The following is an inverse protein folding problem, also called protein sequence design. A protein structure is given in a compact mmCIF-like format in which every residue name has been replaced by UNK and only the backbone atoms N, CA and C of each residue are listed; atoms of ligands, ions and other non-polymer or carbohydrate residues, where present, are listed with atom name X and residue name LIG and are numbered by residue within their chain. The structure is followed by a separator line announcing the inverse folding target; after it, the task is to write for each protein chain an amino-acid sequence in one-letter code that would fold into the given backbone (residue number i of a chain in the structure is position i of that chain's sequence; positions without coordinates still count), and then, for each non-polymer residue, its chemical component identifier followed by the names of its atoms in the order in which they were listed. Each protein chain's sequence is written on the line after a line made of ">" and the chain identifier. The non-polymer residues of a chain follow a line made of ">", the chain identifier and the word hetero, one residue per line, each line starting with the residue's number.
data_IF_316586267351
#
_entry.id   IF_316586267351
#
_cell.length_a   1.000
_cell.length_b   1.000
_cell.length_c   1.000
_cell.angle_alpha   90.00
_cell.angle_beta   90.00
_cell.angle_gamma   90.00
#
_symmetry.space_group_name_H-M   'P 1'
#
loop_
_entity.id
_entity.type
_entity.pdbx_description
1 polymer ?
#
# COMPACT_ATOMS: atom_id res chain seq x y z
N UNK A 1 -36.10 -43.85 47.85
CA UNK A 1 -36.54 -43.14 46.48
C UNK A 1 -35.23 -42.19 46.01
N UNK A 2 -35.33 -42.85 44.91
CA UNK A 2 -34.00 -42.47 43.97
C UNK A 2 -34.59 -40.94 42.82
N UNK A 3 -33.74 -39.86 42.90
CA UNK A 3 -33.68 -39.36 42.18
C UNK A 3 -32.46 -38.50 41.83
N UNK A 4 -31.58 -39.09 40.61
CA UNK A 4 -30.84 -38.12 40.28
C UNK A 4 -31.08 -36.93 39.30
N UNK A 5 -30.09 -35.74 39.55
CA UNK A 5 -30.20 -34.28 39.00
C UNK A 5 -29.13 -34.30 38.17
N UNK A 6 -28.96 -34.85 37.57
CA UNK A 6 -28.30 -34.30 36.30
C UNK A 6 -28.16 -33.06 35.63
N UNK A 7 -27.49 -32.35 36.18
CA UNK A 7 -27.00 -30.52 35.58
C UNK A 7 -26.46 -31.16 34.95
N UNK A 8 -27.00 -30.90 33.52
CA UNK A 8 -26.03 -30.39 32.10
C UNK A 8 -25.63 -28.55 32.17
N UNK A 9 -24.51 -28.39 32.81
CA UNK A 9 -23.14 -27.25 32.55
C UNK A 9 -23.25 -26.91 31.26
N UNK A 10 -23.61 -26.15 30.51
CA UNK A 10 -23.11 -25.77 29.19
C UNK A 10 -22.54 -24.43 29.87
N UNK A 11 -21.47 -24.91 28.92
CA UNK A 11 -20.45 -23.36 28.96
C UNK A 11 -20.80 -22.33 28.36
N UNK A 12 -21.01 -21.01 29.24
CA UNK A 12 -21.10 -19.85 28.54
C UNK A 12 -19.89 -19.57 27.45
N UNK A 13 -20.27 -19.65 26.45
CA UNK A 13 -19.54 -19.48 25.04
C UNK A 13 -19.50 -17.15 25.32
N UNK A 14 -18.39 -17.00 25.89
CA UNK A 14 -18.27 -15.50 25.91
C UNK A 14 -17.67 -15.20 24.53
N UNK A 15 -18.86 -15.03 23.85
CA UNK A 15 -18.56 -13.74 22.51
C UNK A 15 -17.26 -12.99 22.71
N UNK A 16 -16.28 -13.16 21.91
CA UNK A 16 -14.97 -11.94 21.68
C UNK A 16 -15.63 -10.05 22.00
N UNK A 17 -14.83 -9.74 22.63
CA UNK A 17 -15.23 -8.69 22.60
C UNK A 17 -15.54 -8.18 21.00
N UNK A 18 -16.70 -7.28 20.72
CA UNK A 18 -16.26 -6.42 19.61
C UNK A 18 -15.69 -5.05 19.16
N UNK A 19 -14.92 -5.70 18.00
CA UNK A 19 -13.93 -4.51 17.99
C UNK A 19 -14.42 -3.01 17.77
N UNK A 20 -14.14 -2.08 18.72
CA UNK A 20 -15.06 -0.75 19.03
C UNK A 20 -14.28 -0.45 17.15
N UNK A 21 -15.77 0.24 16.77
CA UNK A 21 -15.82 1.05 15.48
C UNK A 21 -14.58 2.36 15.85
N UNK A 22 -13.60 2.16 14.63
CA UNK A 22 -12.46 3.30 15.25
C UNK A 22 -13.02 4.39 14.53
N UNK A 23 -12.78 5.19 15.86
CA UNK A 23 -12.86 6.47 15.60
C UNK A 23 -12.44 7.33 14.43
N UNK A 24 -12.93 7.93 13.56
CA UNK A 24 -13.26 8.72 12.08
C UNK A 24 -11.65 9.82 12.42
N UNK A 25 -10.72 9.29 12.72
CA UNK A 25 -9.39 9.94 12.34
C UNK A 25 -8.04 8.64 12.06
N UNK A 26 -8.16 7.45 11.58
CA UNK A 26 -6.83 6.50 11.22
C UNK A 26 -7.34 7.16 9.73
N UNK A 27 -5.93 7.85 8.67
CA UNK A 27 -5.07 6.95 8.39
C UNK A 27 -3.76 7.94 7.70
N UNK A 28 -3.39 9.25 9.26
CA UNK A 28 -1.99 9.26 8.59
C UNK A 28 -0.73 8.35 9.08
N UNK A 29 -0.09 8.07 7.77
CA UNK A 29 0.53 6.52 8.37
C UNK A 29 1.65 6.93 7.19
N UNK A 30 2.89 6.34 7.56
CA UNK A 30 4.21 6.60 6.57
C UNK A 30 4.51 5.03 6.48
N UNK A 31 5.21 4.04 5.71
CA UNK A 31 5.39 3.08 5.89
C UNK A 31 6.75 3.15 4.39
N UNK A 32 7.92 2.24 4.83
CA UNK A 32 9.26 2.09 4.38
C UNK A 32 9.49 0.78 4.01
N UNK A 33 10.06 0.82 3.01
CA UNK A 33 10.90 -0.38 2.26
C UNK A 33 12.29 -0.27 2.22
N UNK A 34 13.23 -1.15 2.73
CA UNK A 34 14.82 -1.60 2.72
C UNK A 34 15.57 -2.30 1.61
N UNK A 35 16.58 -2.49 1.64
CA UNK A 35 17.78 -3.51 1.27
C UNK A 35 16.83 -4.80 1.73
N UNK A 36 16.94 -5.22 3.16
CA UNK A 36 16.36 -6.30 4.03
C UNK A 36 14.86 -6.42 4.38
N UNK A 37 13.78 -5.40 4.30
CA UNK A 37 12.83 -5.48 3.83
C UNK A 37 11.97 -5.12 2.62
N UNK A 38 12.45 -5.70 1.63
CA UNK A 38 12.26 -5.15 0.02
C UNK A 38 10.41 -4.93 0.04
N UNK A 39 9.34 -5.63 0.54
CA UNK A 39 8.31 -5.50 0.21
C UNK A 39 7.15 -5.25 1.57
N UNK A 40 6.21 -4.29 1.45
CA UNK A 40 5.74 -4.37 2.02
C UNK A 40 3.63 -4.30 1.48
N UNK A 41 2.33 -4.77 2.48
CA UNK A 41 1.63 -4.64 1.69
C UNK A 41 0.56 -4.16 3.01
N UNK A 42 -0.18 -3.07 2.67
CA UNK A 42 -1.00 -2.14 3.57
C UNK A 42 -2.34 -2.32 3.04
N UNK A 43 -3.34 -2.60 3.85
CA UNK A 43 -4.64 -2.85 3.57
C UNK A 43 -5.55 -1.05 4.68
N UNK A 44 -6.48 -0.43 4.23
CA UNK A 44 -6.28 0.93 4.94
C UNK A 44 -7.87 -0.33 5.23
N UNK A 45 -8.81 0.41 6.46
CA UNK A 45 -10.14 0.30 6.68
C UNK A 45 -10.98 0.31 5.15
N UNK A 46 -12.55 -0.01 5.79
CA UNK A 46 -13.48 0.13 5.06
C UNK A 46 -14.11 1.65 4.87
N UNK A 47 -13.72 2.19 3.65
CA UNK A 47 -14.35 3.48 4.02
C UNK A 47 -15.41 3.94 3.07
N UNK A 48 -16.89 4.64 3.64
CA UNK A 48 -17.60 5.03 2.72
C UNK A 48 -17.32 6.13 2.27
N UNK A 49 -17.28 6.18 1.03
CA UNK A 49 -17.06 7.60 0.61
C UNK A 49 -17.66 7.69 -1.03
N UNK A 50 -17.82 9.48 -0.75
CA UNK A 50 -18.49 10.21 -2.12
C UNK A 50 -17.69 10.63 -3.18
N UNK A 51 -18.49 10.88 -4.40
CA UNK A 51 -17.76 11.52 -5.66
C UNK A 51 -16.63 12.34 -5.33
N UNK A 52 -17.04 12.98 -4.16
CA UNK A 52 -15.88 14.34 -3.55
C UNK A 52 -15.15 14.10 -2.33
N UNK A 53 -15.09 13.01 -1.98
CA UNK A 53 -13.95 12.57 -1.03
C UNK A 53 -13.79 11.46 -1.85
N UNK A 54 -11.50 12.35 -1.55
CA UNK A 54 -10.42 11.02 -2.76
C UNK A 54 -9.11 10.87 -1.24
N UNK A 55 -9.42 9.49 -1.12
CA UNK A 55 -8.58 8.89 -0.48
C UNK A 55 -7.05 9.40 -1.17
N UNK A 56 -5.74 10.48 -0.30
CA UNK A 56 -4.57 10.99 -0.99
C UNK A 56 -3.60 10.23 -0.71
N UNK A 57 -2.69 9.79 -1.31
CA UNK A 57 -1.16 9.20 -0.82
C UNK A 57 -0.14 10.05 -1.05
N UNK A 58 1.01 9.96 -0.99
CA UNK A 58 2.06 10.32 -1.36
C UNK A 58 2.99 9.66 -1.38
N UNK A 59 4.35 9.59 -2.03
CA UNK A 59 5.38 7.97 -2.14
C UNK A 59 6.82 9.25 -2.64
N UNK A 60 7.59 8.49 -2.24
CA UNK A 60 9.23 8.50 -2.62
C UNK A 60 9.66 6.81 -3.00
N UNK A 61 9.95 6.79 -4.79
CA UNK A 61 10.84 5.99 -4.69
C UNK A 61 12.50 6.17 -4.96
N UNK A 62 13.46 5.66 -3.81
CA UNK A 62 14.22 6.15 -4.40
C UNK A 62 15.49 5.14 -5.11
N UNK A 63 15.19 4.02 -5.67
CA UNK A 63 15.50 2.78 -5.87
C UNK A 63 15.41 2.05 -7.10
N UNK A 64 16.01 1.56 -8.35
CA UNK A 64 16.20 1.12 -9.73
C UNK A 64 15.18 -0.33 -9.01
N UNK A 65 13.58 0.05 -9.75
CA UNK A 65 12.78 -1.37 -9.75
C UNK A 65 12.10 -1.48 -8.93
N UNK A 66 12.52 -0.68 -7.57
CA UNK A 66 11.15 -0.23 -6.84
C UNK A 66 10.16 0.56 -7.10
N UNK A 67 8.51 -0.50 -6.95
CA UNK A 67 7.29 -0.17 -7.62
C UNK A 67 6.53 0.26 -6.66
N UNK A 68 5.49 0.88 -6.78
CA UNK A 68 3.86 1.29 -5.85
C UNK A 68 3.07 0.80 -6.57
N UNK A 69 1.95 -0.07 -6.07
CA UNK A 69 0.98 -0.09 -6.52
C UNK A 69 -0.19 -0.04 -5.75
N UNK A 70 -1.11 1.43 -6.14
CA UNK A 70 -2.47 1.42 -5.05
C UNK A 70 -3.63 0.90 -5.99
N UNK A 71 -4.32 0.10 -5.30
CA UNK A 71 -5.57 -0.82 -5.82
C UNK A 71 -6.66 -0.22 -5.09
N UNK A 72 -7.88 0.37 -5.36
CA UNK A 72 -8.93 1.20 -5.32
C UNK A 72 -10.13 -0.28 -5.81
N UNK A 73 -10.52 -0.37 -4.35
CA UNK A 73 -11.37 -1.99 -4.89
C UNK A 73 -12.91 -1.39 -3.78
N UNK A 74 -13.90 -1.37 -4.57
CA UNK A 74 -15.52 -1.45 -4.19
C UNK A 74 -15.76 -2.92 -3.43
N UNK A 75 -16.16 -2.41 -2.43
CA UNK A 75 -16.91 -3.77 -1.61
C UNK A 75 -18.48 -4.13 -1.54
N UNK A 76 -19.18 -3.40 -2.56
CA UNK A 76 -20.20 -3.84 -2.82
C UNK A 76 -20.91 -4.91 -3.97
N UNK A 77 -21.83 -5.32 -4.32
CA UNK A 77 -22.29 -6.18 -4.97
C UNK A 77 -21.86 -5.80 -6.67
N UNK A 78 -21.02 -6.78 -7.31
CA UNK A 78 -20.55 -6.30 -8.72
C UNK A 78 -19.04 -5.28 -8.45
N UNK A 79 -18.33 -5.44 -6.89
CA UNK A 79 -17.32 -5.07 -6.77
C UNK A 79 -16.17 -5.12 -8.12
N UNK A 80 -15.20 -4.65 -8.26
CA UNK A 80 -13.78 -5.17 -8.77
C UNK A 80 -12.97 -3.53 -7.97
N UNK A 81 -11.73 -4.36 -8.40
CA UNK A 81 -10.04 -3.20 -8.06
C UNK A 81 -9.54 -2.75 -8.93
N UNK A 82 -9.52 -1.39 -9.13
CA UNK A 82 -8.52 -0.53 -10.05
C UNK A 82 -7.18 -0.39 -9.77
N UNK A 83 -6.20 -0.52 -10.50
CA UNK A 83 -4.90 -0.39 -9.86
C UNK A 83 -4.01 0.67 -10.75
N UNK A 84 -3.49 1.74 -9.41
CA UNK A 84 -2.60 2.61 -9.95
C UNK A 84 -1.23 2.24 -9.32
N UNK A 85 -0.34 2.48 -10.71
CA UNK A 85 0.86 1.96 -10.86
C UNK A 85 1.96 2.91 -10.73
N UNK A 86 2.90 3.30 -9.92
CA UNK A 86 3.95 4.36 -9.83
C UNK A 86 5.20 3.46 -10.00
N UNK A 87 6.68 3.88 -10.73
CA UNK A 87 7.70 3.00 -11.04
C UNK A 87 9.21 4.03 -10.92
N UNK A 88 9.87 3.53 -10.00
CA UNK A 88 11.11 4.35 -10.45
C UNK A 88 11.89 4.90 -12.19
N UNK A 89 11.88 6.03 -11.93
CA UNK A 89 12.25 5.87 -13.67
C UNK A 89 13.84 6.32 -13.68
N UNK A 90 14.09 5.19 -14.10
CA UNK A 90 15.86 5.71 -14.68
C UNK A 90 16.16 6.00 -15.19
N UNK A 91 15.42 7.26 -16.34
CA UNK A 91 16.07 7.98 -17.32
C UNK A 91 16.61 9.33 -16.13
N UNK A 92 15.95 9.67 -15.26
CA UNK A 92 16.16 10.94 -14.69
C UNK A 92 17.27 10.82 -13.50
N UNK A 93 17.44 10.00 -13.17
CA UNK A 93 19.05 9.43 -12.45
C UNK A 93 18.21 9.76 -10.99
N UNK A 94 17.32 10.48 -11.00
CA UNK A 94 17.11 10.78 -9.21
C UNK A 94 15.66 10.06 -8.75
N UNK A 95 15.39 10.34 -7.37
CA UNK A 95 14.01 9.72 -7.01
C UNK A 95 13.16 9.79 -7.72
N UNK A 96 12.17 9.06 -7.73
CA UNK A 96 10.87 9.81 -8.03
C UNK A 96 9.67 9.85 -6.90
N UNK A 97 9.66 10.94 -6.85
CA UNK A 97 8.70 11.13 -5.50
C UNK A 97 7.16 11.90 -6.59
N UNK A 98 6.33 11.46 -5.96
CA UNK A 98 4.91 12.26 -6.51
C UNK A 98 3.78 11.94 -5.30
N UNK A 99 2.65 12.47 -5.76
CA UNK A 99 1.51 12.51 -4.75
C UNK A 99 0.48 12.74 -5.47
N UNK A 100 -0.31 11.52 -5.02
CA UNK A 100 -1.73 11.24 -6.19
C UNK A 100 -3.11 10.45 -5.14
N UNK A 101 -4.26 10.54 -6.02
CA UNK A 101 -5.64 10.41 -5.06
C UNK A 101 -6.26 9.40 -5.74
N UNK A 102 -6.91 8.55 -4.92
CA UNK A 102 -7.67 7.59 -5.78
C UNK A 102 -8.97 8.02 -5.26
N UNK A 103 -10.18 8.26 -5.97
CA UNK A 103 -11.15 8.76 -6.41
C UNK A 103 -12.23 7.63 -6.90
N UNK A 104 -13.28 7.71 -5.93
CA UNK A 104 -14.93 7.09 -6.26
C UNK A 104 -15.22 7.34 -7.59
N UNK A 105 -15.22 6.35 -8.00
CA UNK A 105 -15.67 6.56 -9.46
C UNK A 105 -17.14 6.46 -9.77
N UNK A 106 -18.13 5.83 -8.38
CA UNK A 106 -19.50 5.47 -8.23
C UNK A 106 -19.73 6.93 -7.55
N UNK A 107 -21.52 7.26 -8.57
CA UNK A 107 -21.92 8.42 -8.14
C UNK A 107 -22.28 8.40 -6.56
N UNK A 108 -23.22 7.44 -5.82
CA UNK A 108 -23.65 7.19 -4.92
C UNK A 108 -22.63 7.07 -3.72
N UNK A 109 -22.70 7.26 -2.16
CA UNK A 109 -22.16 6.70 -1.44
C UNK A 109 -21.90 5.47 -1.72
N UNK A 110 -20.57 4.57 -1.71
CA UNK A 110 -20.42 2.99 -1.26
C UNK A 110 -18.96 2.69 -0.58
N UNK A 111 -18.67 1.69 -0.27
CA UNK A 111 -17.92 1.13 0.12
C UNK A 111 -16.10 1.13 0.22
N UNK A 112 -15.51 1.21 0.21
CA UNK A 112 -13.92 1.07 -0.48
C UNK A 112 -13.12 0.45 0.51
N UNK A 113 -12.52 -0.20 -0.14
CA UNK A 113 -11.04 -0.56 0.91
C UNK A 113 -9.88 0.06 -0.19
N UNK A 114 -8.69 0.19 0.17
CA UNK A 114 -7.44 0.77 -0.82
C UNK A 114 -6.29 -0.53 -0.07
N UNK A 115 -5.69 -1.26 -1.06
CA UNK A 115 -4.57 -1.73 -0.93
C UNK A 115 -3.46 -1.32 -1.66
N UNK A 116 -2.35 -1.35 -0.91
CA UNK A 116 -0.71 -0.32 -1.43
C UNK A 116 0.12 -1.90 -1.17
N UNK A 117 0.89 -1.85 -2.44
CA UNK A 117 1.92 -2.63 -2.36
C UNK A 117 3.33 -1.66 -2.85
N UNK A 118 4.00 -1.68 -1.59
CA UNK A 118 5.37 -1.32 -1.91
C UNK A 118 6.75 -2.17 -2.08
N UNK A 119 7.13 -2.25 -3.15
CA UNK A 119 8.20 -3.20 -3.24
C UNK A 119 9.27 -3.38 -4.54
N UNK A 120 10.24 -3.69 -3.57
CA UNK A 120 11.86 -3.44 -4.49
C UNK A 120 11.74 -4.95 -5.46
N UNK A 121 11.45 -5.25 -6.30
CA UNK A 121 11.66 -6.34 -7.37
C UNK A 121 13.28 -7.14 -7.36
N UNK A 122 13.48 -8.28 -6.92
CA UNK A 122 15.03 -8.98 -7.12
C UNK A 122 15.04 -9.01 -8.69
N UNK A 123 16.64 -8.31 -8.49
CA UNK A 123 16.76 -9.12 -9.93
C UNK A 123 17.28 -10.51 -10.54
N UNK A 124 15.97 -10.71 -11.17
CA UNK A 124 16.40 -12.45 -12.00
C UNK A 124 18.23 -12.56 -12.37
N UNK A 125 18.87 -13.24 -11.50
CA UNK A 125 19.86 -13.94 -11.62
C UNK A 125 19.83 -15.23 -11.34
N UNK A 126 20.48 -16.35 -12.48
CA UNK A 126 20.75 -17.25 -11.96
C UNK A 126 20.66 -17.74 -10.79
N UNK A 127 20.10 -19.39 -10.02
CA UNK A 127 19.77 -19.27 -9.06
C UNK A 127 21.09 -19.46 -8.25
N UNK A 128 22.26 -19.92 -8.62
CA UNK A 128 23.19 -19.41 -7.83
C UNK A 128 23.88 -18.42 -7.30
N UNK A 129 23.67 -17.19 -8.03
CA UNK A 129 24.53 -16.07 -7.82
C UNK A 129 23.39 -15.06 -7.15
N UNK A 130 22.17 -15.57 -6.54
CA UNK A 130 21.32 -14.73 -5.87
C UNK A 130 21.61 -14.94 -4.37
N UNK A 131 21.56 -15.81 -4.36
CA UNK A 131 22.05 -16.73 -2.43
C UNK A 131 23.39 -15.84 -2.08
N UNK A 132 24.30 -16.39 -3.21
CA UNK A 132 25.68 -15.63 -2.81
C UNK A 132 25.63 -14.03 -2.98
N UNK A 133 24.70 -13.49 -3.77
CA UNK A 133 25.03 -12.05 -3.20
C UNK A 133 24.01 -11.54 -1.95
N UNK A 134 23.38 -11.93 -1.73
CA UNK A 134 22.41 -11.49 -0.57
C UNK A 134 23.56 -11.53 0.59
N UNK A 135 24.04 -13.07 0.89
CA UNK A 135 25.11 -13.29 1.74
C UNK A 135 26.49 -12.45 1.68
N UNK A 136 26.64 -11.76 0.45
CA UNK A 136 27.61 -11.34 0.99
C UNK A 136 27.34 -9.58 1.35
N UNK A 137 26.12 -9.09 0.92
CA UNK A 137 25.34 -7.98 1.13
C UNK A 137 25.38 -7.58 2.68
N UNK A 138 25.07 -9.02 3.34
CA UNK A 138 24.44 -8.86 5.11
C UNK A 138 26.63 -8.73 5.85
N UNK A 139 27.48 -9.25 4.90
CA UNK A 139 28.93 -9.21 5.05
C UNK A 139 29.79 -8.38 5.06
N UNK A 140 29.52 -7.23 3.89
CA UNK A 140 30.87 -6.49 3.12
C UNK A 140 31.39 -6.13 4.44
N UNK A 141 30.46 -4.98 5.39
CA UNK A 141 30.87 -3.77 6.60
C UNK A 141 30.98 -3.97 7.62
N UNK A 142 30.49 -5.89 8.57
CA UNK A 142 30.08 -6.11 9.70
C UNK A 142 29.08 -5.35 10.39
N UNK A 143 28.37 -4.16 9.35
CA UNK A 143 26.85 -3.47 10.21
C UNK A 143 26.18 -4.11 8.61
N UNK A 144 24.96 -4.16 9.26
CA UNK A 144 23.46 -4.49 8.12
C UNK A 144 23.01 -3.36 7.84
N UNK A 145 23.95 -2.80 6.35
CA UNK A 145 23.06 -1.38 6.74
C UNK A 145 21.47 -1.41 5.62
N UNK A 146 20.32 -1.17 6.40
CA UNK A 146 18.87 -1.04 6.21
C UNK A 146 18.76 0.16 5.25
N UNK A 147 19.39 0.32 4.43
CA UNK A 147 18.95 1.39 3.30
C UNK A 147 17.76 1.67 2.91
N UNK A 148 17.05 2.77 3.43
CA UNK A 148 15.67 3.23 2.59
C UNK A 148 15.91 3.20 1.05
N UNK A 149 14.89 2.48 0.98
CA UNK A 149 15.18 2.57 -1.01
C UNK A 149 13.52 2.92 -1.53
N UNK A 150 12.36 2.62 -0.53
CA UNK A 150 11.14 3.28 -1.02
C UNK A 150 10.56 3.49 0.19
N UNK A 151 9.45 4.75 -0.03
CA UNK A 151 8.31 5.47 0.96
C UNK A 151 6.86 5.57 0.56
N UNK A 152 6.15 5.42 0.77
CA UNK A 152 4.50 5.74 0.98
C UNK A 152 4.18 6.27 2.25
N UNK A 153 3.57 7.39 2.10
CA UNK A 153 2.66 8.16 3.37
C UNK A 153 1.19 8.17 2.40
N UNK A 154 0.23 7.42 3.49
CA UNK A 154 -1.09 7.75 3.36
C UNK A 154 -1.39 9.34 3.75
N UNK A 155 -2.20 9.79 3.23
CA UNK A 155 -2.65 11.51 3.92
C UNK A 155 -3.90 11.00 4.32
N UNK A 156 -4.67 10.44 4.23
CA UNK A 156 -5.86 10.05 4.88
C UNK A 156 -6.77 10.67 3.69
N UNK A 157 -8.58 10.41 4.34
CA UNK A 157 -9.28 11.14 3.17
C UNK A 157 -9.36 12.26 3.51
N UNK A 158 -9.45 13.11 2.20
CA UNK A 158 -9.58 14.69 1.80
C UNK A 158 -10.37 15.00 0.57
N UNK A 159 -11.35 16.54 0.62
CA UNK A 159 -11.80 16.70 -0.58
C UNK A 159 -11.16 16.58 -1.58
N UNK A 160 -11.96 15.97 -2.97
CA UNK A 160 -11.39 16.19 -3.50
C UNK A 160 -11.05 17.37 -4.86
N UNK A 161 -10.76 18.12 -4.04
CA UNK A 161 -10.54 19.84 -4.74
C UNK A 161 -9.40 20.19 -4.07
N UNK A 162 -9.04 19.09 -2.41
CA UNK A 162 -7.63 19.53 -2.16
C UNK A 162 -6.54 19.13 -2.36
N UNK A 163 -7.12 17.64 -2.86
CA UNK A 163 -6.41 16.71 -3.45
C UNK A 163 -4.83 17.18 -4.14
N UNK A 164 -3.81 16.83 -4.31
CA UNK A 164 -2.92 16.80 -5.04
C UNK A 164 -2.49 16.15 -5.87
N UNK A 165 -2.28 17.10 -7.56
CA UNK A 165 -2.24 16.43 -8.86
C UNK A 165 -0.79 16.75 -9.24
N UNK A 166 0.06 16.40 -8.22
CA UNK A 166 1.32 15.83 -8.90
C UNK A 166 2.06 14.30 -9.35
N UNK A 167 0.97 13.96 -10.51
CA UNK A 167 1.83 12.98 -11.08
C UNK A 167 2.55 13.57 -12.31
N UNK A 168 3.58 13.92 -11.34
CA UNK A 168 5.14 14.38 -11.95
C UNK A 168 5.83 12.78 -12.34
N UNK A 169 5.19 12.33 -13.98
CA UNK A 169 6.16 11.32 -14.57
C UNK A 169 7.20 12.90 -15.13
N UNK A 170 8.64 12.27 -14.95
CA UNK A 170 9.59 13.43 -15.52
C UNK A 170 9.26 13.24 -17.34
N UNK A 171 8.65 14.16 -17.84
CA UNK A 171 8.02 13.84 -19.21
C UNK A 171 9.20 13.64 -20.39
N UNK A 172 8.80 12.69 -20.90
CA UNK A 172 10.20 12.32 -22.27
C UNK A 172 10.38 13.37 -23.03
N UNK A 173 11.48 14.25 -23.08
CA UNK A 173 10.96 15.14 -24.38
C UNK A 173 10.33 14.60 -25.28
N UNK A 174 9.16 15.45 -26.04
CA UNK A 174 8.28 15.17 -27.07
C UNK A 174 9.76 14.74 -28.31
N UNK A 175 9.54 13.43 -28.69
CA UNK A 175 10.22 13.15 -30.14
C UNK A 175 9.38 13.71 -30.99
N UNK A 176 10.01 15.19 -31.24
CA UNK A 176 10.05 15.43 -32.71
C UNK A 176 9.19 14.65 -33.73
N UNK A 177 8.04 14.72 -34.41
CA UNK A 177 7.77 13.76 -35.71
C UNK A 177 8.83 14.56 -36.70
N UNK A 178 9.38 14.39 -36.71
CA UNK A 178 10.25 14.69 -38.11
C UNK A 178 9.50 14.60 -39.39
N UNK A 179 8.69 15.06 -39.76
CA UNK A 179 7.74 15.07 -41.27
C UNK A 179 9.21 14.99 -42.27
#
# INVERSE_FOLDING_TARGET
>A
EMLIYLSLLLPLVVAPPVPEIADSSTLQATYAISDLTPKIFVRTDELELNTTSCLQYSFNLMAERVKLRAYECLLGENGYCVMNKHAYVRKSGKATVGCSSLRPWYRHSQTYTFYFTLERRERKYGANRVHRKRARRVRSDGHINAKKVGELTLDGVKPCSEVCNFDEYPVPPKQARVD
#
